data_IF_962468027210
#
_entry.id   IF_962468027210
#
_cell.length_a   1.000
_cell.length_b   1.000
_cell.length_c   1.000
_cell.angle_alpha   90.00
_cell.angle_beta   90.00
_cell.angle_gamma   90.00
#
_symmetry.space_group_name_H-M   'P 1'
#
loop_
_entity.id
_entity.type
_entity.pdbx_description
1 polymer ?
#
# COMPACT_ATOMS: atom_id res chain seq x y z
N UNK A 1 12.40 -30.62 2.89
CA UNK A 1 10.67 -30.70 1.87
C UNK A 1 10.89 -29.48 1.96
N UNK A 2 11.01 -29.17 0.27
CA UNK A 2 10.76 -27.41 0.04
C UNK A 2 9.63 -27.42 -0.42
N UNK A 3 8.58 -26.87 1.05
CA UNK A 3 7.70 -26.25 0.46
C UNK A 3 7.49 -25.51 -0.10
N UNK A 4 7.49 -25.61 -1.45
CA UNK A 4 7.12 -24.61 -2.06
C UNK A 4 5.93 -23.42 -2.01
N UNK A 5 6.65 -22.31 -1.21
CA UNK A 5 5.39 -21.06 -0.44
C UNK A 5 4.91 -20.66 -1.58
N UNK A 6 3.71 -20.56 -1.52
CA UNK A 6 2.35 -20.61 -2.51
C UNK A 6 2.69 -18.78 -2.88
N UNK A 7 3.29 -18.38 -3.77
CA UNK A 7 3.30 -16.94 -3.88
C UNK A 7 2.06 -16.84 -3.93
N UNK A 8 1.71 -14.80 -3.16
CA UNK A 8 0.67 -14.78 -3.02
C UNK A 8 -0.06 -14.13 -4.34
N UNK A 9 -0.88 -14.28 -5.04
CA UNK A 9 -1.13 -13.84 -5.90
C UNK A 9 -2.79 -12.53 -5.69
N UNK A 10 -2.27 -11.82 -5.98
CA UNK A 10 -3.32 -10.26 -5.80
C UNK A 10 -3.78 -9.95 -6.86
N UNK A 11 -5.13 -10.04 -6.91
CA UNK A 11 -6.65 -9.47 -7.62
C UNK A 11 -6.77 -7.96 -7.48
N UNK A 12 -6.33 -7.50 -8.54
CA UNK A 12 -6.47 -5.81 -8.60
C UNK A 12 -7.23 -5.68 -9.65
N UNK A 13 -8.59 -4.72 -9.29
CA UNK A 13 -9.24 -4.14 -9.69
C UNK A 13 -9.87 -2.49 -9.72
N UNK A 14 -10.80 -2.62 -10.75
CA UNK A 14 -11.20 -0.82 -10.09
C UNK A 14 -12.32 -1.12 -9.34
N UNK A 15 -13.12 -2.18 -9.55
CA UNK A 15 -14.36 -2.40 -8.57
C UNK A 15 -15.53 -2.42 -9.51
N UNK A 16 -15.60 -2.89 -10.62
CA UNK A 16 -16.69 -2.85 -11.31
C UNK A 16 -16.04 -4.17 -11.96
N UNK A 17 -17.66 -4.78 -12.09
CA UNK A 17 -17.53 -6.28 -12.80
C UNK A 17 -17.07 -6.46 -14.33
N UNK A 18 -17.44 -5.51 -15.21
CA UNK A 18 -17.23 -4.97 -16.03
C UNK A 18 -15.93 -4.49 -16.65
N UNK A 19 -14.88 -3.69 -15.86
CA UNK A 19 -13.82 -2.72 -15.75
C UNK A 19 -12.28 -3.70 -16.02
N UNK A 20 -11.38 -2.73 -15.40
CA UNK A 20 -10.12 -3.24 -15.36
C UNK A 20 -10.29 -4.24 -14.12
N UNK A 21 -9.23 -5.39 -14.85
CA UNK A 21 -8.66 -6.39 -13.52
C UNK A 21 -7.75 -6.92 -13.91
N UNK A 22 -6.70 -7.26 -13.23
CA UNK A 22 -5.51 -8.36 -13.15
C UNK A 22 -5.14 -9.13 -11.52
N UNK A 23 -4.15 -10.13 -11.90
CA UNK A 23 -3.93 -10.67 -11.06
C UNK A 23 -1.89 -11.07 -11.25
N UNK A 24 -1.99 -10.17 -10.20
CA UNK A 24 0.11 -10.08 -9.92
C UNK A 24 0.22 -10.96 -9.21
N UNK A 25 1.55 -11.52 -9.74
CA UNK A 25 2.18 -12.13 -8.38
C UNK A 25 3.05 -10.62 -7.32
N UNK A 26 2.37 -10.74 -6.70
CA UNK A 26 3.53 -10.27 -5.29
C UNK A 26 4.83 -9.98 -5.22
N UNK A 27 5.36 -11.51 -5.58
CA UNK A 27 7.20 -11.55 -5.23
C UNK A 27 7.40 -10.83 -6.45
N UNK A 28 6.77 -10.60 -7.67
CA UNK A 28 7.51 -9.92 -9.01
C UNK A 28 6.81 -8.55 -9.26
N UNK A 29 5.81 -7.98 -7.81
CA UNK A 29 5.18 -6.88 -8.09
C UNK A 29 6.68 -5.54 -7.43
N UNK A 30 7.60 -5.46 -8.22
CA UNK A 30 8.77 -4.30 -7.67
C UNK A 30 7.94 -3.10 -8.48
N UNK A 31 8.95 -1.74 -8.26
CA UNK A 31 8.32 -0.61 -8.81
C UNK A 31 8.29 -0.29 -10.20
N UNK A 32 9.42 -1.00 -10.82
CA UNK A 32 8.87 -0.77 -12.31
C UNK A 32 7.52 -1.56 -13.20
N UNK A 33 7.43 -2.91 -12.59
CA UNK A 33 5.98 -3.83 -12.76
C UNK A 33 5.08 -3.07 -12.12
N UNK A 34 5.15 -2.29 -11.01
CA UNK A 34 3.64 -1.32 -10.41
C UNK A 34 3.66 -0.42 -11.27
N UNK A 35 4.39 0.72 -11.95
CA UNK A 35 4.72 1.49 -12.73
C UNK A 35 3.90 0.90 -14.38
N UNK A 36 4.50 -0.28 -14.44
CA UNK A 36 3.84 -0.49 -15.86
C UNK A 36 2.33 -1.41 -16.07
N UNK A 37 2.16 -1.54 -15.11
CA UNK A 37 1.05 -1.65 -14.51
C UNK A 37 -0.32 -0.19 -14.67
N UNK A 38 0.02 0.74 -14.01
CA UNK A 38 -0.40 2.14 -13.56
C UNK A 38 -0.06 2.66 -14.86
N UNK A 39 1.01 3.23 -15.46
CA UNK A 39 1.43 3.99 -16.66
C UNK A 39 0.70 3.11 -17.73
N UNK A 40 1.28 2.12 -17.99
CA UNK A 40 1.18 1.02 -19.20
C UNK A 40 -0.69 -0.05 -19.63
N UNK A 41 -0.60 -1.12 -18.92
CA UNK A 41 -1.86 -1.72 -19.39
C UNK A 41 -2.57 -1.02 -18.67
N UNK A 42 -3.15 -0.20 -16.97
CA UNK A 42 -4.39 0.33 -17.22
C UNK A 42 -4.33 1.54 -18.21
N UNK A 43 -3.31 2.26 -18.51
CA UNK A 43 -3.65 3.94 -19.47
C UNK A 43 -3.72 3.12 -20.53
N UNK A 44 -3.36 2.32 -21.20
CA UNK A 44 -4.08 1.39 -22.04
C UNK A 44 -5.64 1.04 -22.41
N UNK A 45 -5.92 0.51 -21.32
CA UNK A 45 -7.27 0.26 -21.06
C UNK A 45 -8.14 1.85 -20.78
N UNK A 46 -7.91 2.73 -20.00
CA UNK A 46 -7.95 3.73 -19.60
C UNK A 46 -8.51 4.83 -21.18
N UNK A 47 -6.95 4.73 -22.60
CA UNK A 47 -7.21 5.52 -23.56
C UNK A 47 -8.31 4.30 -24.61
N UNK A 48 -8.80 3.11 -24.17
CA UNK A 48 -9.53 2.53 -24.78
C UNK A 48 -10.89 2.68 -24.28
N UNK A 49 -11.42 3.16 -23.22
CA UNK A 49 -12.41 3.16 -22.73
C UNK A 49 -13.32 5.35 -22.81
N UNK A 50 -11.58 5.89 -23.17
CA UNK A 50 -11.76 7.49 -23.54
C UNK A 50 -12.50 7.38 -24.60
N UNK A 51 -12.03 6.32 -25.72
CA UNK A 51 -12.43 6.26 -27.01
C UNK A 51 -13.74 5.82 -27.08
N UNK A 52 -14.23 4.92 -26.52
CA UNK A 52 -15.98 4.10 -26.12
C UNK A 52 -16.48 5.16 -25.65
N UNK A 53 -16.21 5.72 -24.82
CA UNK A 53 -16.84 7.21 -24.24
C UNK A 53 -17.37 7.81 -25.22
N UNK A 54 -16.06 8.49 -26.27
CA UNK A 54 -16.18 9.46 -27.11
C UNK A 54 -17.79 8.80 -28.50
N UNK A 55 -17.33 7.84 -28.27
CA UNK A 55 -18.55 7.14 -29.35
C UNK A 55 -19.99 6.71 -28.58
N UNK A 56 -20.24 7.03 -27.34
CA UNK A 56 -21.40 6.90 -26.55
C UNK A 56 -21.99 5.68 -26.67
N UNK A 57 -20.63 4.41 -26.42
CA UNK A 57 -21.01 2.78 -26.24
C UNK A 57 -21.36 3.25 -24.42
N UNK A 58 -22.94 2.20 -24.54
CA UNK A 58 -22.87 2.16 -23.08
C UNK A 58 -22.36 1.55 -22.12
N UNK A 59 -21.79 2.20 -21.03
CA UNK A 59 -21.23 2.00 -19.62
C UNK A 59 -20.19 2.65 -19.78
N UNK A 60 -19.58 3.04 -21.17
CA UNK A 60 -18.06 3.62 -21.23
C UNK A 60 -17.49 4.56 -20.20
N UNK A 61 -18.54 5.80 -20.22
CA UNK A 61 -18.21 6.91 -19.46
C UNK A 61 -17.84 6.52 -17.77
N UNK A 62 -18.55 5.25 -17.20
CA UNK A 62 -18.18 5.15 -15.95
C UNK A 62 -16.86 3.67 -15.52
N UNK A 63 -16.79 3.25 -16.74
CA UNK A 63 -15.67 2.57 -16.56
C UNK A 63 -14.38 3.17 -17.01
N UNK A 64 -14.56 4.60 -17.96
CA UNK A 64 -13.51 5.45 -17.97
C UNK A 64 -12.96 6.13 -16.11
N UNK A 65 -14.39 6.44 -15.55
CA UNK A 65 -14.03 6.89 -14.12
C UNK A 65 -13.55 6.13 -13.56
N UNK A 66 -14.14 5.06 -13.20
CA UNK A 66 -13.55 3.77 -12.37
C UNK A 66 -11.94 3.55 -12.72
N UNK A 67 -11.40 3.37 -13.55
CA UNK A 67 -10.43 3.20 -14.23
C UNK A 67 -9.17 4.24 -14.01
N UNK A 68 -9.56 5.38 -14.12
CA UNK A 68 -9.07 6.90 -13.92
C UNK A 68 -8.97 7.10 -12.21
N UNK A 69 -9.88 6.63 -11.77
CA UNK A 69 -9.92 6.87 -10.25
C UNK A 69 -9.10 5.70 -9.42
N UNK A 70 -8.75 4.27 -9.87
CA UNK A 70 -7.70 3.46 -9.76
C UNK A 70 -6.10 3.60 -9.98
N UNK A 71 -6.08 4.35 -11.06
CA UNK A 71 -4.92 4.65 -11.62
C UNK A 71 -4.02 5.72 -10.90
N UNK A 72 -5.09 7.02 -10.24
CA UNK A 72 -4.80 8.20 -9.21
C UNK A 72 -4.41 7.43 -8.01
N UNK A 73 -5.11 5.85 -7.60
CA UNK A 73 -5.09 5.62 -6.29
C UNK A 73 -3.76 4.74 -6.41
N UNK A 74 -3.20 3.99 -7.49
CA UNK A 74 -2.09 3.03 -8.08
C UNK A 74 -0.86 4.23 -8.06
N UNK A 75 -1.20 5.65 -8.67
CA UNK A 75 0.24 6.29 -8.64
C UNK A 75 0.77 6.84 -7.32
N UNK A 76 -0.35 7.38 -6.53
CA UNK A 76 -0.32 7.35 -5.03
C UNK A 76 0.63 6.22 -4.06
N UNK A 77 0.42 5.30 -4.60
CA UNK A 77 1.17 3.60 -3.83
C UNK A 77 2.56 4.08 -4.65
N UNK A 78 2.44 4.02 -5.97
CA UNK A 78 3.73 4.71 -6.64
C UNK A 78 4.75 5.50 -5.97
N UNK A 79 4.64 6.32 -5.31
CA UNK A 79 4.69 7.72 -4.80
C UNK A 79 5.28 7.46 -3.35
N UNK A 80 4.03 6.42 -2.65
CA UNK A 80 4.27 6.10 -1.43
C UNK A 80 4.83 7.97 -0.27
N UNK A 81 3.82 8.17 -0.67
CA UNK A 81 3.56 9.73 0.41
C UNK A 81 2.53 9.06 1.76
N UNK A 82 2.34 9.21 2.58
CA UNK A 82 1.64 8.74 4.24
C UNK A 82 0.53 9.69 3.47
N UNK A 83 -0.59 8.39 3.45
CA UNK A 83 -0.42 7.09 4.45
C UNK A 83 0.02 6.08 3.30
N UNK A 84 0.11 5.89 1.96
CA UNK A 84 0.25 4.67 1.16
C UNK A 84 1.95 4.55 0.79
N UNK A 85 2.70 5.13 1.68
CA UNK A 85 4.15 4.62 1.63
C UNK A 85 3.54 3.13 2.49
N UNK A 86 4.87 2.85 2.05
CA UNK A 86 5.33 0.95 3.23
C UNK A 86 5.66 1.86 4.22
N UNK A 87 5.65 1.11 5.72
CA UNK A 87 5.88 1.44 6.70
C UNK A 87 6.44 -0.12 7.40
N UNK A 88 7.39 -0.16 8.03
CA UNK A 88 8.30 -1.63 8.64
C UNK A 88 8.59 -0.88 10.23
N UNK A 89 8.06 -1.95 10.88
CA UNK A 89 7.80 -0.98 12.21
C UNK A 89 8.96 -1.22 13.03
N UNK A 90 9.91 -2.81 12.39
CA UNK A 90 11.01 -3.00 13.09
C UNK A 90 12.33 -2.14 12.30
N UNK A 91 12.27 -1.75 11.16
CA UNK A 91 13.37 -0.91 10.41
C UNK A 91 13.42 0.55 11.03
N UNK A 92 14.68 0.61 11.58
CA UNK A 92 15.09 2.33 12.30
C UNK A 92 14.33 3.12 10.59
N UNK A 93 13.93 4.66 11.49
CA UNK A 93 13.48 5.60 10.27
C UNK A 93 14.65 6.04 9.62
N UNK A 94 15.62 5.69 9.12
CA UNK A 94 16.73 5.50 8.46
C UNK A 94 16.39 4.49 7.17
N UNK A 95 16.11 3.41 7.57
CA UNK A 95 15.98 2.58 6.81
C UNK A 95 14.69 2.42 6.12
N UNK A 96 13.70 2.93 6.46
CA UNK A 96 12.24 3.20 5.70
C UNK A 96 12.20 3.29 4.65
N UNK A 97 11.42 3.01 3.77
CA UNK A 97 11.47 2.96 2.41
C UNK A 97 10.44 3.93 1.76
N UNK A 98 10.80 4.43 0.81
CA UNK A 98 10.58 5.74 0.10
C UNK A 98 9.94 5.64 -1.35
N UNK A 99 8.87 5.26 -1.65
CA UNK A 99 7.84 4.93 -2.90
C UNK A 99 7.55 4.17 -2.65
N UNK A 100 7.38 2.85 -3.87
CA UNK A 100 7.07 1.07 -3.69
C UNK A 100 8.19 0.56 -4.16
N UNK A 101 8.60 0.23 -2.90
CA UNK A 101 10.52 -0.28 -3.18
C UNK A 101 10.27 -1.70 -1.80
N UNK A 102 9.17 -2.43 -1.87
CA UNK A 102 9.35 -3.67 -1.22
C UNK A 102 10.23 -4.21 -0.96
N UNK A 103 10.37 -4.95 0.02
CA UNK A 103 11.48 -6.28 0.85
C UNK A 103 10.61 -7.32 1.00
N UNK A 104 11.01 -8.26 0.49
CA UNK A 104 10.29 -9.73 0.88
C UNK A 104 10.50 -10.23 1.81
N UNK A 105 11.62 -10.22 2.10
CA UNK A 105 11.56 -10.42 3.70
C UNK A 105 11.16 -9.40 5.18
N UNK A 106 10.10 -8.42 4.72
CA UNK A 106 9.80 -7.35 5.33
C UNK A 106 8.25 -8.26 5.75
N UNK A 107 7.83 -9.32 4.81
CA UNK A 107 6.58 -9.87 5.24
C UNK A 107 5.70 -9.40 4.56
N UNK A 108 4.83 -10.22 3.93
CA UNK A 108 3.39 -9.87 2.74
C UNK A 108 2.33 -8.29 4.07
N UNK A 109 2.67 -8.94 5.43
CA UNK A 109 1.50 -8.02 5.92
C UNK A 109 1.88 -6.35 5.87
N UNK A 110 3.27 -6.14 5.94
CA UNK A 110 3.75 -4.39 5.77
C UNK A 110 3.46 -4.40 4.19
N UNK A 111 4.04 -5.20 3.56
CA UNK A 111 4.09 -4.46 1.62
C UNK A 111 2.28 -4.26 1.22
N UNK A 112 1.72 -5.39 1.85
CA UNK A 112 0.34 -4.79 1.47
C UNK A 112 -0.86 -3.80 1.91
N UNK A 113 -0.38 -2.93 2.91
CA UNK A 113 -0.78 -2.03 3.49
C UNK A 113 -1.36 -0.71 2.79
N UNK A 114 -0.75 -0.29 1.78
CA UNK A 114 -0.64 0.46 1.11
C UNK A 114 -1.52 0.49 -0.06
N UNK A 115 -2.26 -0.94 -0.34
CA UNK A 115 -3.36 -1.18 -1.22
C UNK A 115 -4.27 -1.18 -0.71
N UNK A 116 -4.50 -1.41 0.55
CA UNK A 116 -5.90 -1.57 1.56
C UNK A 116 -5.90 -0.39 2.27
N UNK A 117 -5.03 0.58 2.40
CA UNK A 117 -5.19 1.57 2.73
C UNK A 117 -6.05 3.13 1.73
N UNK A 118 -5.45 2.69 0.51
CA UNK A 118 -5.92 3.68 -0.94
C UNK A 118 -7.03 3.64 -0.87
N UNK A 119 -7.94 3.32 -0.11
CA UNK A 119 -9.70 3.45 -0.18
C UNK A 119 -10.73 2.43 -1.08
N UNK A 120 -11.42 1.74 -0.56
CA UNK A 120 -12.01 0.37 -1.11
C UNK A 120 -12.24 0.48 -2.35
N UNK A 121 -12.18 0.37 -3.55
CA UNK A 121 -13.17 0.07 -4.96
C UNK A 121 -14.32 -0.57 -4.96
N UNK A 122 -14.50 -2.00 -4.07
CA UNK A 122 -15.56 -2.39 -4.05
C UNK A 122 -15.83 -2.87 -2.55
N UNK A 123 -15.74 -4.16 -1.71
CA UNK A 123 -15.52 -4.55 -0.78
C UNK A 123 -15.31 -3.93 0.34
N UNK A 124 -15.90 -2.97 1.34
CA UNK A 124 -15.04 -2.66 2.49
C UNK A 124 -14.15 -3.34 3.09
N UNK A 125 -13.04 -2.83 3.68
CA UNK A 125 -11.66 -2.97 4.06
C UNK A 125 -10.58 -4.14 3.33
N UNK A 126 -11.15 -4.00 1.93
CA UNK A 126 -10.41 -4.77 0.70
C UNK A 126 -9.59 -3.53 -0.01
N UNK A 127 -9.56 -2.64 -0.18
CA UNK A 127 -8.80 -1.05 -0.62
C UNK A 127 -9.04 -1.37 -2.35
N UNK A 128 -7.63 -2.03 -2.56
CA UNK A 128 -7.76 -2.21 -4.21
C UNK A 128 -8.14 -3.79 -4.53
N UNK A 129 -8.36 -4.29 -3.64
CA UNK A 129 -8.65 -6.22 -4.05
C UNK A 129 -9.73 -6.16 -3.98
N UNK A 130 -10.16 -7.41 -4.82
CA UNK A 130 -11.37 -8.01 -5.35
C UNK A 130 -11.97 -8.55 -4.09
N UNK A 131 -11.43 -9.24 -3.03
CA UNK A 131 -11.84 -9.68 -1.75
C UNK A 131 -10.85 -9.04 -0.58
N UNK A 132 -11.33 -9.47 0.64
CA UNK A 132 -10.21 -9.17 1.80
C UNK A 132 -9.24 -9.84 1.70
N UNK A 133 -7.90 -9.36 1.40
CA UNK A 133 -6.65 -10.24 1.48
C UNK A 133 -6.00 -10.74 2.87
N UNK A 134 -5.93 -9.48 3.39
CA UNK A 134 -5.90 -9.58 5.27
C UNK A 134 -6.33 -9.00 6.14
N UNK A 135 -7.04 -9.17 7.10
CA UNK A 135 -7.72 -7.96 8.07
C UNK A 135 -6.46 -7.30 8.99
N UNK A 136 -6.10 -6.50 8.75
CA UNK A 136 -5.07 -5.03 9.29
C UNK A 136 -5.56 -5.61 10.86
N UNK A 137 -4.92 -5.43 11.76
CA UNK A 137 -4.77 -5.06 12.97
C UNK A 137 -4.00 -3.74 13.44
N UNK A 138 -4.22 -2.74 14.32
CA UNK A 138 -3.75 -1.46 14.21
C UNK A 138 -2.05 -1.78 15.35
N UNK A 139 -2.58 -2.74 16.45
CA UNK A 139 -1.94 -3.03 17.52
C UNK A 139 -1.22 -4.40 17.59
N UNK A 140 -0.38 -5.37 17.96
CA UNK A 140 0.06 -6.48 18.07
C UNK A 140 0.38 -6.54 19.72
N UNK A 141 -0.35 -7.62 20.05
CA UNK A 141 -0.02 -7.99 21.68
C UNK A 141 1.53 -8.10 22.16
N UNK A 142 2.50 -8.31 21.48
CA UNK A 142 3.57 -7.97 21.92
C UNK A 142 4.39 -6.81 22.37
N UNK A 143 5.41 -6.88 23.11
CA UNK A 143 6.16 -5.83 23.13
C UNK A 143 7.25 -5.80 22.41
N UNK A 144 7.93 -4.33 22.06
CA UNK A 144 9.36 -4.40 20.73
C UNK A 144 10.13 -4.56 22.20
N UNK A 145 11.22 -4.70 21.58
CA UNK A 145 12.77 -4.32 22.29
C UNK A 145 13.13 -3.48 22.47
N UNK A 146 13.99 -2.87 23.35
CA UNK A 146 14.21 -1.74 23.84
C UNK A 146 14.95 -0.68 22.14
N UNK A 147 14.94 0.39 21.66
CA UNK A 147 15.53 1.02 20.84
C UNK A 147 15.32 2.42 20.84
N UNK A 148 16.03 3.30 20.25
CA UNK A 148 16.50 4.50 20.64
C UNK A 148 15.63 5.46 20.22
N UNK A 149 14.27 6.34 20.47
CA UNK A 149 13.54 6.93 20.28
C UNK A 149 13.81 7.66 19.01
N UNK A 150 15.13 8.28 18.79
CA UNK A 150 15.65 8.75 17.48
C UNK A 150 15.11 7.72 15.97
N UNK A 151 15.44 6.95 16.18
CA UNK A 151 15.17 5.55 15.39
C UNK A 151 13.85 5.21 15.25
N UNK A 152 13.38 4.62 16.74
CA UNK A 152 11.55 4.02 16.87
C UNK A 152 10.72 4.56 17.35
N UNK A 153 10.80 6.56 16.91
CA UNK A 153 9.65 7.04 17.73
C UNK A 153 8.60 6.34 17.90
N UNK A 154 7.92 5.87 17.13
CA UNK A 154 6.75 4.57 17.75
C UNK A 154 7.02 3.88 18.69
N UNK A 155 8.07 3.12 19.20
CA UNK A 155 7.52 2.37 20.40
C UNK A 155 7.70 3.19 21.24
N UNK A 156 7.77 4.61 21.38
CA UNK A 156 7.63 5.39 23.04
C UNK A 156 6.29 5.50 22.74
N UNK A 157 5.51 5.68 22.04
CA UNK A 157 4.50 6.04 21.89
C UNK A 157 3.12 5.24 22.77
N UNK A 158 2.38 6.09 23.62
CA UNK A 158 1.49 5.36 24.93
C UNK A 158 0.12 5.07 23.80
N UNK A 159 -0.27 6.02 23.53
CA UNK A 159 -1.29 6.21 22.29
C UNK A 159 -0.80 5.91 20.43
N UNK A 160 -1.81 5.49 19.96
CA UNK A 160 -1.92 5.59 18.41
C UNK A 160 -1.13 6.79 17.84
N UNK A 161 0.21 6.32 17.40
CA UNK A 161 0.88 7.12 16.77
C UNK A 161 0.99 8.24 15.50
N UNK A 162 0.19 7.67 15.15
CA UNK A 162 -0.68 8.56 13.62
C UNK A 162 0.64 8.82 12.47
N UNK A 163 0.63 10.25 12.21
CA UNK A 163 1.84 10.42 10.84
C UNK A 163 3.15 11.06 11.69
N UNK A 164 4.06 10.79 11.21
CA UNK A 164 5.58 11.72 11.74
C UNK A 164 5.89 11.44 13.15
N UNK A 165 5.36 10.45 14.25
CA UNK A 165 5.27 10.47 15.53
C UNK A 165 6.70 10.76 15.89
N UNK A 166 6.53 11.44 17.08
CA UNK A 166 7.89 12.08 18.17
C UNK A 166 8.15 11.31 18.98
N UNK A 167 7.17 10.42 19.57
CA UNK A 167 7.38 10.00 20.78
C UNK A 167 7.28 10.19 22.04
N UNK A 168 7.16 9.79 23.29
CA UNK A 168 6.77 10.03 24.17
C UNK A 168 8.23 9.96 25.24
N UNK A 169 7.91 10.48 26.25
CA UNK A 169 9.31 10.45 27.43
C UNK A 169 9.73 9.25 27.79
N UNK A 170 8.72 8.05 27.85
CA UNK A 170 8.96 6.89 28.27
C UNK A 170 9.40 6.10 27.47
N UNK A 171 9.42 4.56 27.26
CA UNK A 171 9.61 3.93 26.50
C UNK A 171 8.42 2.94 26.81
N UNK A 172 7.80 2.65 25.85
CA UNK A 172 6.33 2.29 26.41
C UNK A 172 6.78 0.42 25.43
N UNK A 173 6.92 0.35 24.10
CA UNK A 173 7.54 -0.72 23.48
C UNK A 173 6.29 -1.26 23.11
N UNK A 174 5.07 -0.59 22.54
CA UNK A 174 3.98 -0.64 21.76
C UNK A 174 4.13 -1.37 20.04
N UNK A 175 3.13 -2.37 20.26
CA UNK A 175 3.40 -3.12 18.08
C UNK A 175 2.69 -2.31 17.46
N UNK A 176 2.75 -0.86 17.47
CA UNK A 176 1.73 -0.17 16.54
C UNK A 176 1.98 -0.22 14.99
N UNK A 177 1.08 -0.42 14.38
CA UNK A 177 1.21 -1.04 12.45
C UNK A 177 0.30 -0.29 12.16
N UNK A 178 -0.02 0.90 12.51
CA UNK A 178 -1.01 2.57 12.44
C UNK A 178 -0.30 2.99 12.14
N UNK A 179 1.27 3.62 11.80
CA UNK A 179 1.77 4.27 11.71
C UNK A 179 2.41 4.98 9.88
N UNK A 180 2.11 6.35 10.21
CA UNK A 180 2.67 6.15 8.74
C UNK A 180 4.14 7.75 8.73
N UNK A 181 5.09 7.73 8.08
CA UNK A 181 5.91 8.63 7.71
C UNK A 181 5.93 9.42 6.16
N UNK A 182 5.98 10.66 6.37
CA UNK A 182 6.46 11.35 4.97
C UNK A 182 7.13 11.43 4.39
N UNK A 183 7.68 10.94 3.13
CA UNK A 183 8.39 10.81 2.08
C UNK A 183 9.63 12.13 2.73
N UNK A 184 9.24 13.31 3.08
CA UNK A 184 9.65 14.39 3.61
C UNK A 184 10.95 13.67 5.22
N UNK A 185 10.03 13.58 5.82
CA UNK A 185 10.75 12.82 7.37
C UNK A 185 11.52 11.24 7.06
N UNK A 186 10.79 10.48 6.17
CA UNK A 186 12.31 9.71 5.58
C UNK A 186 13.41 9.59 4.83
N UNK A 187 13.55 10.86 4.75
CA UNK A 187 14.86 11.70 3.72
C UNK A 187 15.46 12.53 4.42
N UNK A 188 14.83 13.03 5.55
CA UNK A 188 16.05 13.88 6.14
C UNK A 188 16.41 12.76 7.65
N UNK A 189 16.15 11.78 7.52
CA UNK A 189 16.37 10.56 8.32
C UNK A 189 17.48 9.99 7.76
N UNK A 190 18.13 9.70 6.40
CA UNK A 190 19.03 9.46 5.60
C UNK A 190 20.13 9.51 5.73
#
# INVERSE_FOLDING_TARGET
MDGIARTPVWHIWDGRSDGFHTLINYHKLDHAALQKLTCSYLGNWIQHQSDDAKADKPGAAERLGAARALQTKLAAILEGEAPLGIFVRWKPLKDQVQGWHPDLNDGVRQNIRPFLLAGDVGKRGAGLFSAIPLALKDKDRSAEPTGPKSDYPWFWCEDEPGTNPAGGKEFIGNRWNNVHLTLARKKEAK
#
